data_IF_892463212500
#
_entry.id   IF_892463212500
#
_cell.length_a   1.000
_cell.length_b   1.000
_cell.length_c   1.000
_cell.angle_alpha   90.00
_cell.angle_beta   90.00
_cell.angle_gamma   90.00
#
_symmetry.space_group_name_H-M   'P 1'
#
loop_
_entity.id
_entity.type
_entity.pdbx_description
1 polymer ?
#
# COMPACT_ATOMS: atom_id res chain seq x y z
N UNK A 1 25.27 6.18 -90.16
CA UNK A 1 23.98 6.35 -90.43
C UNK A 1 23.56 5.62 -89.18
N UNK A 2 22.91 6.21 -88.48
CA UNK A 2 21.70 5.99 -87.46
C UNK A 2 22.19 4.35 -86.53
N UNK A 3 22.12 4.11 -85.84
CA UNK A 3 22.06 2.98 -84.42
C UNK A 3 20.87 3.81 -83.48
N UNK A 4 19.68 2.87 -83.40
CA UNK A 4 19.22 2.65 -82.18
C UNK A 4 18.64 1.19 -82.05
N UNK A 5 19.45 0.77 -80.63
CA UNK A 5 18.94 0.71 -78.83
C UNK A 5 17.76 -0.40 -78.89
N UNK A 6 17.80 -1.53 -79.07
CA UNK A 6 17.58 -2.04 -77.62
C UNK A 6 18.09 -3.58 -77.09
N UNK A 7 18.31 -3.62 -76.03
CA UNK A 7 18.23 -5.20 -74.97
C UNK A 7 19.60 -5.40 -74.20
N UNK A 8 19.03 -4.36 -73.17
CA UNK A 8 19.79 -4.89 -72.07
C UNK A 8 19.15 -5.89 -71.22
N UNK A 9 19.99 -7.35 -72.17
CA UNK A 9 19.37 -8.74 -71.31
C UNK A 9 20.36 -8.85 -69.98
N UNK A 10 20.07 -9.53 -69.25
CA UNK A 10 21.11 -9.64 -68.11
C UNK A 10 22.07 -10.78 -67.79
N UNK A 11 23.32 -9.77 -67.18
CA UNK A 11 24.32 -10.76 -66.73
C UNK A 11 25.22 -10.24 -65.54
N UNK A 12 25.61 -11.07 -64.57
CA UNK A 12 25.74 -10.64 -63.33
C UNK A 12 24.71 -10.56 -62.42
N UNK A 13 24.77 -11.68 -61.63
CA UNK A 13 24.88 -11.96 -60.63
C UNK A 13 25.27 -13.58 -60.39
N UNK A 14 26.10 -13.17 -60.12
CA UNK A 14 27.54 -14.62 -59.78
C UNK A 14 28.54 -14.34 -58.60
N UNK A 15 28.66 -15.02 -57.80
CA UNK A 15 29.32 -15.36 -56.22
C UNK A 15 29.21 -13.67 -55.19
N UNK A 16 28.76 -14.22 -54.58
CA UNK A 16 29.12 -13.97 -52.91
C UNK A 16 27.93 -14.87 -52.17
N UNK A 17 28.03 -16.28 -52.11
CA UNK A 17 27.31 -16.66 -51.14
C UNK A 17 28.62 -17.36 -50.43
N UNK A 18 28.67 -16.82 -49.71
CA UNK A 18 30.11 -17.37 -48.38
C UNK A 18 30.24 -16.48 -47.41
N UNK A 19 29.53 -16.25 -46.49
CA UNK A 19 29.69 -15.61 -45.26
C UNK A 19 28.48 -16.02 -44.60
N UNK A 20 27.64 -17.00 -44.40
CA UNK A 20 26.93 -16.96 -43.22
C UNK A 20 27.33 -18.68 -43.02
N UNK A 21 28.42 -18.76 -42.25
CA UNK A 21 28.98 -20.05 -41.31
C UNK A 21 28.90 -19.73 -39.74
N UNK A 22 27.42 -19.32 -39.77
CA UNK A 22 27.12 -19.72 -38.18
C UNK A 22 26.11 -20.65 -38.41
N UNK A 23 26.54 -21.71 -37.91
CA UNK A 23 25.98 -23.23 -37.48
C UNK A 23 24.93 -22.88 -36.26
N UNK A 24 24.27 -21.86 -36.31
CA UNK A 24 23.29 -21.98 -34.91
C UNK A 24 22.37 -23.17 -34.90
N UNK A 25 22.86 -24.36 -34.43
CA UNK A 25 22.43 -25.16 -34.32
C UNK A 25 20.58 -25.56 -34.05
N UNK A 26 19.93 -25.38 -34.98
CA UNK A 26 18.63 -24.83 -35.01
C UNK A 26 18.28 -26.41 -34.93
N UNK A 27 18.39 -27.07 -34.87
CA UNK A 27 18.02 -28.60 -35.40
C UNK A 27 18.05 -29.57 -33.96
N UNK A 28 18.38 -28.91 -32.56
CA UNK A 28 18.10 -29.11 -31.38
C UNK A 28 17.47 -28.87 -30.68
N UNK A 29 15.58 -28.92 -30.35
CA UNK A 29 15.08 -28.11 -29.57
C UNK A 29 15.66 -28.20 -28.03
N UNK A 30 16.41 -29.09 -27.65
CA UNK A 30 16.74 -29.67 -26.77
C UNK A 30 18.06 -29.36 -26.30
N UNK A 31 18.75 -28.78 -27.20
CA UNK A 31 20.16 -27.94 -27.16
C UNK A 31 21.41 -28.96 -26.85
N UNK A 32 22.85 -28.34 -26.95
CA UNK A 32 24.06 -29.45 -26.82
C UNK A 32 24.25 -30.13 -25.63
N UNK A 33 24.30 -30.76 -25.56
CA UNK A 33 25.05 -31.74 -24.04
C UNK A 33 26.12 -31.24 -23.45
N UNK A 34 27.04 -30.38 -24.30
CA UNK A 34 28.29 -30.39 -24.29
C UNK A 34 28.05 -28.68 -23.00
N UNK A 35 28.72 -28.77 -22.17
CA UNK A 35 28.34 -27.77 -20.96
C UNK A 35 29.01 -26.53 -21.78
N UNK A 36 28.16 -25.23 -21.42
CA UNK A 36 29.04 -23.71 -21.84
C UNK A 36 29.94 -23.64 -21.34
N UNK A 37 31.61 -22.37 -21.97
CA UNK A 37 32.38 -22.28 -20.60
C UNK A 37 31.96 -21.74 -19.62
N UNK A 38 32.83 -21.67 -18.56
CA UNK A 38 32.46 -20.90 -17.42
C UNK A 38 32.75 -19.29 -17.69
N UNK A 39 31.77 -18.66 -16.86
CA UNK A 39 31.71 -16.95 -16.77
C UNK A 39 32.85 -16.89 -15.89
N UNK A 40 33.55 -15.13 -16.23
CA UNK A 40 34.72 -15.32 -15.75
C UNK A 40 34.62 -13.63 -15.17
N UNK A 41 35.85 -13.00 -14.99
CA UNK A 41 35.92 -11.85 -14.08
C UNK A 41 34.96 -10.90 -13.27
N UNK A 42 34.38 -11.66 -12.64
CA UNK A 42 32.93 -11.65 -11.16
C UNK A 42 33.53 -10.41 -10.50
N UNK A 43 32.42 -9.80 -10.16
CA UNK A 43 32.88 -8.20 -9.43
C UNK A 43 31.36 -8.34 -8.60
N UNK A 44 31.52 -7.50 -7.26
CA UNK A 44 30.67 -7.89 -6.49
C UNK A 44 30.01 -6.31 -5.98
N UNK A 45 29.09 -6.00 -6.15
CA UNK A 45 28.28 -5.00 -5.12
C UNK A 45 27.09 -5.52 -4.00
N UNK A 46 28.13 -5.12 -2.85
CA UNK A 46 27.07 -5.43 -1.15
C UNK A 46 25.64 -4.80 -1.31
N UNK A 47 24.97 -5.58 -0.78
CA UNK A 47 23.91 -4.22 -0.42
C UNK A 47 23.18 -5.01 0.87
N UNK A 48 22.13 -4.04 1.62
CA UNK A 48 21.55 -4.78 2.75
C UNK A 48 20.71 -6.17 2.80
N UNK A 49 21.15 -7.21 3.16
CA UNK A 49 20.81 -8.50 2.96
C UNK A 49 20.87 -9.42 1.59
N UNK A 50 21.15 -8.60 0.61
CA UNK A 50 21.65 -8.88 -0.98
C UNK A 50 23.01 -8.50 -1.54
N UNK A 51 23.43 -9.18 -2.74
CA UNK A 51 24.23 -8.56 -3.50
C UNK A 51 24.22 -8.83 -4.90
N UNK A 52 24.67 -7.86 -5.65
CA UNK A 52 24.72 -7.76 -7.12
C UNK A 52 26.07 -8.43 -7.58
N UNK A 53 26.02 -9.55 -8.61
CA UNK A 53 27.23 -10.11 -9.08
C UNK A 53 27.35 -9.62 -10.71
N UNK A 54 28.58 -9.13 -11.19
CA UNK A 54 28.42 -8.48 -12.42
C UNK A 54 29.24 -9.69 -12.66
N UNK A 55 29.25 -10.30 -14.28
CA UNK A 55 30.81 -11.19 -14.49
C UNK A 55 30.29 -11.05 -16.22
N UNK A 56 31.58 -11.42 -16.90
CA UNK A 56 31.84 -11.77 -18.06
C UNK A 56 31.14 -12.89 -18.68
N UNK A 57 30.05 -12.91 -19.80
CA UNK A 57 29.45 -14.19 -20.27
C UNK A 57 30.87 -14.62 -21.30
N UNK A 58 30.87 -16.12 -21.73
CA UNK A 58 31.30 -17.02 -22.24
C UNK A 58 30.24 -16.34 -23.98
N UNK A 59 31.50 -16.23 -24.93
CA UNK A 59 31.25 -16.35 -26.30
C UNK A 59 31.25 -17.70 -26.73
N UNK A 60 29.42 -17.93 -26.39
CA UNK A 60 28.96 -19.35 -26.64
C UNK A 60 27.63 -20.03 -27.04
N UNK A 61 27.48 -19.71 -28.53
CA UNK A 61 25.94 -19.94 -28.92
C UNK A 61 24.88 -20.90 -28.02
N UNK A 62 25.58 -22.03 -27.36
CA UNK A 62 25.37 -23.25 -26.30
C UNK A 62 24.49 -22.39 -25.18
N UNK A 63 24.92 -21.63 -25.15
CA UNK A 63 24.37 -20.60 -23.34
C UNK A 63 23.29 -20.28 -23.19
N UNK A 64 22.30 -20.59 -22.41
CA UNK A 64 20.67 -20.22 -22.30
C UNK A 64 20.81 -18.89 -21.53
N UNK A 65 21.81 -19.38 -19.77
CA UNK A 65 21.52 -18.53 -18.63
C UNK A 65 22.70 -18.88 -18.09
N UNK A 66 22.82 -17.96 -17.19
CA UNK A 66 23.83 -18.11 -15.94
C UNK A 66 22.47 -18.58 -14.28
N UNK A 67 23.26 -19.54 -13.64
CA UNK A 67 23.24 -19.76 -12.84
C UNK A 67 23.82 -19.61 -11.40
N UNK A 68 23.20 -18.63 -10.20
CA UNK A 68 23.82 -18.32 -8.94
C UNK A 68 23.20 -19.48 -8.26
N UNK A 69 24.08 -20.53 -7.27
CA UNK A 69 23.51 -21.50 -6.52
C UNK A 69 24.57 -21.08 -5.07
N UNK A 70 23.84 -20.80 -4.18
CA UNK A 70 24.19 -20.48 -2.74
C UNK A 70 23.68 -21.11 -1.72
N UNK A 71 23.93 -20.91 -0.56
CA UNK A 71 23.34 -21.97 1.38
C UNK A 71 22.56 -20.65 1.74
N UNK A 72 21.75 -20.72 2.05
CA UNK A 72 20.88 -19.69 2.99
C UNK A 72 19.88 -20.97 4.14
N UNK A 73 19.92 -20.48 5.35
CA UNK A 73 19.20 -20.78 6.22
C UNK A 73 19.40 -22.75 6.22
N UNK A 74 20.67 -23.45 6.31
CA UNK A 74 20.96 -24.49 5.51
C UNK A 74 19.79 -24.92 3.90
N UNK A 75 19.36 -24.32 3.40
CA UNK A 75 18.81 -24.08 2.16
C UNK A 75 19.82 -24.28 1.00
N UNK A 76 19.72 -24.73 0.01
CA UNK A 76 20.32 -24.33 -1.66
C UNK A 76 18.95 -23.55 -1.95
N UNK A 77 19.54 -22.10 -2.39
CA UNK A 77 18.61 -21.14 -3.08
C UNK A 77 19.53 -21.23 -4.44
N UNK A 78 18.84 -20.86 -5.69
CA UNK A 78 19.25 -20.78 -7.11
C UNK A 78 18.47 -19.70 -7.63
N UNK A 79 19.36 -18.99 -8.47
CA UNK A 79 19.13 -17.69 -8.72
C UNK A 79 19.07 -17.44 -10.52
N UNK A 80 18.42 -17.63 -11.35
CA UNK A 80 19.09 -17.63 -12.95
C UNK A 80 19.07 -16.24 -13.61
N UNK A 81 20.15 -16.08 -14.63
CA UNK A 81 20.05 -14.79 -15.11
C UNK A 81 20.09 -15.18 -16.72
N UNK A 82 19.30 -14.04 -17.82
CA UNK A 82 19.49 -15.04 -18.81
C UNK A 82 20.60 -14.29 -19.78
N UNK A 83 21.04 -15.51 -20.34
CA UNK A 83 21.92 -14.50 -20.89
C UNK A 83 22.27 -13.26 -22.21
N UNK A 84 21.09 -12.37 -21.85
CA UNK A 84 20.99 -10.94 -21.86
C UNK A 84 21.57 -10.25 -21.25
N UNK A 85 21.87 -10.62 -19.93
CA UNK A 85 22.43 -9.85 -18.56
C UNK A 85 23.57 -10.49 -18.62
N UNK A 86 24.67 -9.41 -17.93
CA UNK A 86 25.66 -9.21 -17.61
C UNK A 86 26.15 -9.43 -15.99
N UNK A 87 24.45 -9.87 -15.16
CA UNK A 87 24.48 -9.44 -13.42
C UNK A 87 22.97 -10.29 -13.04
N UNK A 88 23.56 -10.56 -11.66
CA UNK A 88 22.59 -11.52 -10.83
C UNK A 88 22.17 -10.86 -9.30
N UNK A 89 21.13 -10.84 -8.65
CA UNK A 89 20.98 -10.72 -7.59
C UNK A 89 20.88 -11.50 -6.48
N UNK A 90 21.65 -11.93 -5.74
CA UNK A 90 21.54 -12.87 -4.72
C UNK A 90 20.93 -12.34 -3.21
N UNK A 91 19.91 -13.13 -3.07
CA UNK A 91 19.63 -12.00 -1.76
C UNK A 91 18.80 -13.15 -0.92
N UNK A 92 18.04 -12.44 0.63
CA UNK A 92 17.44 -13.07 1.63
C UNK A 92 18.76 -13.52 2.55
N UNK A 93 19.59 -13.15 2.52
CA UNK A 93 21.04 -13.49 3.54
C UNK A 93 20.32 -12.53 5.08
N UNK A 94 20.17 -13.84 5.36
CA UNK A 94 19.90 -13.37 7.62
C UNK A 94 20.99 -12.55 7.90
N UNK A 95 21.88 -12.53 7.78
CA UNK A 95 23.12 -12.07 8.29
C UNK A 95 24.06 -11.21 7.53
N UNK A 96 24.59 -10.05 7.71
CA UNK A 96 25.75 -9.24 7.82
C UNK A 96 26.87 -10.49 7.80
N UNK A 97 27.36 -10.76 6.36
CA UNK A 97 28.86 -11.16 6.45
C UNK A 97 29.20 -12.07 5.23
N UNK A 98 30.13 -12.86 5.04
CA UNK A 98 30.60 -13.44 3.77
C UNK A 98 29.80 -14.64 3.74
N UNK A 99 29.56 -14.83 2.08
CA UNK A 99 29.12 -15.44 1.69
C UNK A 99 29.67 -15.98 0.51
N UNK A 100 29.22 -17.75 0.09
CA UNK A 100 30.06 -18.17 -1.22
C UNK A 100 28.90 -18.39 -2.51
N UNK A 101 28.90 -18.13 -3.28
CA UNK A 101 28.32 -18.21 -4.36
C UNK A 101 28.97 -19.14 -5.57
N UNK A 102 28.32 -20.15 -6.05
CA UNK A 102 28.30 -20.94 -6.93
C UNK A 102 28.18 -20.33 -8.34
N UNK A 103 29.29 -19.78 -9.57
CA UNK A 103 28.11 -19.44 -10.97
C UNK A 103 28.56 -19.99 -11.86
N UNK A 104 27.54 -21.04 -12.34
CA UNK A 104 27.15 -21.52 -13.41
C UNK A 104 26.90 -21.26 -15.31
N UNK A 105 27.53 -21.44 -16.01
CA UNK A 105 26.90 -21.14 -17.08
C UNK A 105 26.27 -22.49 -17.47
N UNK A 106 24.87 -21.96 -17.89
CA UNK A 106 24.30 -23.39 -18.21
C UNK A 106 23.60 -23.43 -19.83
N UNK A 107 23.52 -24.38 -20.24
CA UNK A 107 23.21 -24.72 -21.82
C UNK A 107 22.02 -24.69 -22.26
N UNK A 108 21.45 -24.98 -23.52
CA UNK A 108 19.85 -24.81 -23.64
C UNK A 108 19.41 -26.73 -23.31
N UNK A 109 20.29 -27.76 -23.15
CA UNK A 109 19.78 -28.68 -22.62
C UNK A 109 20.33 -28.76 -21.39
N UNK A 110 20.33 -27.83 -20.19
CA UNK A 110 20.58 -27.65 -19.05
C UNK A 110 21.86 -29.02 -18.33
N UNK A 111 23.20 -28.33 -19.47
CA UNK A 111 24.35 -28.63 -19.01
C UNK A 111 24.98 -27.68 -18.31
N UNK A 112 25.78 -27.23 -17.02
CA UNK A 112 26.16 -26.97 -16.04
C UNK A 112 27.73 -26.83 -16.59
N UNK A 113 28.76 -26.06 -16.58
CA UNK A 113 29.73 -25.45 -16.31
C UNK A 113 30.44 -25.88 -15.17
N UNK A 114 31.81 -26.09 -15.03
CA UNK A 114 32.29 -25.94 -13.29
C UNK A 114 32.16 -24.58 -12.90
N UNK A 115 31.82 -24.61 -11.99
CA UNK A 115 31.46 -23.10 -10.92
C UNK A 115 32.65 -22.11 -11.08
N UNK A 116 32.63 -21.06 -11.29
CA UNK A 116 32.75 -19.86 -10.61
C UNK A 116 32.45 -19.46 -9.24
N UNK A 117 33.58 -19.81 -7.92
CA UNK A 117 33.14 -19.40 -6.56
C UNK A 117 33.40 -17.70 -6.64
N UNK A 118 32.52 -16.92 -6.07
CA UNK A 118 32.31 -15.62 -5.81
C UNK A 118 32.12 -15.55 -4.30
N UNK A 119 32.97 -14.42 -3.43
CA UNK A 119 32.06 -14.13 -2.47
C UNK A 119 31.74 -13.11 -2.31
N UNK A 120 30.85 -12.81 -1.50
CA UNK A 120 29.56 -11.97 -1.20
C UNK A 120 30.16 -11.27 0.09
N UNK A 121 29.71 -10.31 0.62
CA UNK A 121 29.76 -9.69 2.21
C UNK A 121 28.60 -8.55 1.95
N UNK A 122 27.24 -9.40 2.00
CA UNK A 122 26.13 -8.30 2.31
C UNK A 122 26.34 -7.77 3.54
N UNK A 123 25.60 -6.36 3.90
CA UNK A 123 25.29 -5.65 5.15
C UNK A 123 23.99 -6.44 5.37
N UNK A 124 23.70 -6.02 6.56
CA UNK A 124 23.31 -6.02 7.88
C UNK A 124 21.30 -5.76 6.99
N UNK A 125 20.61 -7.48 7.26
CA UNK A 125 19.91 -7.23 6.07
C UNK A 125 18.55 -6.24 6.73
N UNK A 126 17.53 -5.44 6.17
CA UNK A 126 16.31 -4.64 6.35
C UNK A 126 15.69 -4.89 7.13
N UNK A 127 15.03 -5.74 7.95
CA UNK A 127 14.37 -6.99 8.72
C UNK A 127 14.79 -6.00 10.15
N UNK A 128 16.30 -5.99 10.12
CA UNK A 128 17.07 -6.16 11.27
C UNK A 128 16.73 -4.25 11.25
N UNK A 129 17.50 -3.73 10.59
CA UNK A 129 17.22 -2.44 10.10
C UNK A 129 16.35 -1.60 10.75
N UNK A 130 15.41 -2.00 10.13
CA UNK A 130 13.78 -1.52 10.50
C UNK A 130 13.97 -1.58 11.58
N UNK A 131 14.03 -2.73 12.61
CA UNK A 131 13.75 -3.22 13.67
C UNK A 131 14.44 -2.08 14.88
N UNK A 132 15.67 -1.68 14.31
CA UNK A 132 16.19 -0.55 14.74
C UNK A 132 15.59 1.05 14.90
N UNK A 133 14.91 1.05 14.12
CA UNK A 133 14.09 2.49 14.50
C UNK A 133 12.85 2.13 14.70
N UNK A 134 12.27 1.54 15.30
CA UNK A 134 11.25 1.14 15.85
C UNK A 134 11.00 1.89 16.94
N UNK A 135 9.57 2.87 16.59
CA UNK A 135 8.97 4.03 18.74
C UNK A 135 7.51 3.22 18.47
N UNK A 136 7.04 3.14 19.81
CA UNK A 136 5.80 2.77 20.06
C UNK A 136 5.60 3.88 21.02
N UNK A 137 4.54 4.05 20.66
CA UNK A 137 3.33 5.23 21.84
C UNK A 137 1.86 4.73 21.95
N UNK A 138 1.47 5.07 23.42
CA UNK A 138 0.14 4.70 23.64
C UNK A 138 -0.75 5.60 22.91
N UNK A 139 -2.15 4.46 22.61
CA UNK A 139 -3.20 6.07 21.63
C UNK A 139 -4.22 5.31 21.77
N UNK A 140 -5.55 5.70 21.11
CA UNK A 140 -6.78 5.54 21.49
C UNK A 140 -6.77 4.37 21.16
N UNK A 141 -7.52 3.33 22.00
CA UNK A 141 -7.68 2.04 21.53
C UNK A 141 -6.29 0.81 21.73
N UNK A 142 -5.59 1.47 21.44
CA UNK A 142 -4.05 0.72 21.47
C UNK A 142 -3.12 1.18 21.37
N UNK A 143 -2.25 1.11 20.43
CA UNK A 143 -0.58 1.35 20.33
C UNK A 143 -0.26 1.75 19.15
N UNK A 144 0.03 3.04 18.73
CA UNK A 144 1.06 3.61 17.38
C UNK A 144 2.71 3.32 17.11
N UNK A 145 2.78 2.40 16.21
CA UNK A 145 4.63 2.24 15.73
C UNK A 145 4.38 2.92 14.78
N UNK A 146 5.52 3.51 15.04
CA UNK A 146 6.43 4.28 13.79
C UNK A 146 7.56 3.71 13.64
N UNK A 147 7.93 3.34 11.88
CA UNK A 147 8.92 2.94 11.23
C UNK A 147 9.48 3.57 10.64
N UNK A 148 11.19 2.98 10.00
CA UNK A 148 11.51 3.52 8.85
C UNK A 148 12.49 2.88 8.07
N UNK A 149 12.18 2.44 6.45
CA UNK A 149 12.17 1.53 6.23
C UNK A 149 12.92 2.02 4.42
N UNK A 150 13.73 2.45 4.56
CA UNK A 150 14.73 3.08 3.22
C UNK A 150 14.98 2.36 1.92
N UNK A 151 15.47 1.09 2.53
CA UNK A 151 15.15 0.41 0.95
C UNK A 151 13.76 -0.48 1.04
N UNK A 152 12.62 0.49 0.86
CA UNK A 152 11.37 -0.22 0.89
C UNK A 152 11.04 -1.53 0.73
N UNK A 153 11.46 -2.46 1.36
CA UNK A 153 11.85 -3.89 1.92
C UNK A 153 10.26 -4.74 2.03
N UNK A 154 9.83 -4.92 1.29
CA UNK A 154 8.87 -6.28 1.82
C UNK A 154 8.91 -6.50 3.03
N UNK A 155 8.03 -6.39 4.01
CA UNK A 155 8.20 -6.57 5.11
C UNK A 155 7.23 -6.89 6.62
N UNK A 156 7.15 -7.50 7.04
CA UNK A 156 5.96 -7.90 7.97
C UNK A 156 6.61 -7.18 9.37
N UNK A 157 5.53 -6.43 10.24
CA UNK A 157 5.66 -5.52 11.48
C UNK A 157 4.82 -6.14 12.32
N UNK A 158 5.14 -7.39 13.16
CA UNK A 158 4.68 -8.24 13.80
C UNK A 158 4.59 -7.52 15.65
N UNK A 159 2.92 -7.09 16.03
CA UNK A 159 2.76 -7.25 17.28
C UNK A 159 2.30 -8.24 18.46
N UNK A 160 3.12 -8.48 19.35
CA UNK A 160 3.16 -9.64 20.52
C UNK A 160 2.02 -8.98 21.82
N UNK A 161 1.28 -9.11 22.69
CA UNK A 161 0.72 -8.52 23.82
C UNK A 161 0.61 -9.56 24.15
N UNK A 162 1.37 -9.70 25.90
CA UNK A 162 1.46 -10.97 26.59
C UNK A 162 0.15 -10.74 27.47
N UNK A 163 -0.41 -11.89 27.97
CA UNK A 163 -1.64 -12.04 28.37
C UNK A 163 -1.41 -12.02 30.00
N UNK A 164 -2.74 -12.11 30.55
CA UNK A 164 -2.45 -12.38 32.12
C UNK A 164 -1.60 -13.33 32.51
N UNK A 165 -1.56 -14.75 31.99
CA UNK A 165 -1.43 -15.77 31.98
C UNK A 165 0.11 -16.08 31.82
N UNK A 166 1.15 -14.89 31.29
CA UNK A 166 2.03 -14.70 30.71
C UNK A 166 2.54 -15.04 29.48
N UNK A 167 1.66 -15.46 28.43
CA UNK A 167 1.74 -15.95 27.25
C UNK A 167 1.64 -14.64 26.90
N UNK A 168 2.50 -14.73 25.73
CA UNK A 168 2.74 -13.65 24.51
C UNK A 168 2.12 -14.40 23.60
N UNK A 169 0.91 -13.24 22.68
CA UNK A 169 -0.05 -13.68 21.63
C UNK A 169 -0.08 -12.69 20.47
N UNK A 170 0.53 -13.11 19.56
CA UNK A 170 0.26 -11.80 18.25
C UNK A 170 -1.10 -11.54 17.74
N UNK A 171 -0.97 -9.88 18.30
CA UNK A 171 -2.66 -9.57 18.11
C UNK A 171 -2.75 -8.43 16.87
N UNK A 172 -1.25 -8.33 16.24
CA UNK A 172 -1.81 -7.34 14.41
C UNK A 172 -0.37 -7.78 13.73
N UNK A 173 -0.27 -7.88 12.40
CA UNK A 173 0.75 -7.62 11.66
C UNK A 173 0.55 -6.66 10.61
N UNK A 174 1.64 -6.01 10.43
CA UNK A 174 1.50 -4.93 9.56
C UNK A 174 2.25 -5.48 8.39
N UNK A 175 2.02 -5.47 7.11
CA UNK A 175 2.49 -5.74 6.07
C UNK A 175 3.07 -4.38 4.94
N UNK A 176 4.04 -4.21 5.08
CA UNK A 176 4.34 -2.58 4.28
C UNK A 176 5.83 -3.10 3.19
N UNK A 177 5.85 -2.38 2.25
CA UNK A 177 7.07 -1.79 1.27
C UNK A 177 7.40 -0.22 1.32
N UNK A 178 6.47 0.78 2.28
CA UNK A 178 6.71 1.49 2.43
C UNK A 178 7.89 2.39 3.00
N UNK A 179 8.31 3.70 2.33
CA UNK A 179 10.27 4.32 2.59
C UNK A 179 10.01 3.75 4.25
N UNK A 180 8.83 4.20 5.16
CA UNK A 180 8.35 4.96 6.51
C UNK A 180 7.20 5.35 6.70
N UNK A 181 6.44 5.34 8.29
CA UNK A 181 5.69 5.72 8.37
C UNK A 181 4.83 4.84 10.01
N UNK A 182 3.44 5.48 9.85
CA UNK A 182 3.40 4.66 11.32
C UNK A 182 2.23 3.31 11.40
N UNK A 183 1.93 2.62 11.77
CA UNK A 183 0.57 1.64 11.77
C UNK A 183 0.31 2.16 13.19
N UNK A 184 -1.20 1.43 13.19
CA UNK A 184 -1.90 1.45 14.56
C UNK A 184 -2.33 -0.18 14.61
N UNK A 185 -2.22 -0.55 15.91
CA UNK A 185 -2.78 -1.68 16.70
C UNK A 185 -3.73 -1.29 17.52
N UNK A 186 -5.30 -1.44 17.21
CA UNK A 186 -6.36 -0.91 17.74
C UNK A 186 -7.12 -2.07 18.72
N UNK A 187 -8.73 -1.88 19.29
CA UNK A 187 -9.19 -2.58 20.06
C UNK A 187 -8.95 -3.52 21.24
N UNK A 188 -7.76 -2.77 21.74
CA UNK A 188 -7.14 -3.10 23.53
C UNK A 188 -7.86 -2.09 24.35
N UNK A 189 -7.73 -2.92 25.64
CA UNK A 189 -8.54 -2.17 27.04
C UNK A 189 -7.36 -1.16 26.91
N UNK A 190 -7.99 -0.28 27.60
CA UNK A 190 -6.64 1.12 28.48
C UNK A 190 -6.66 0.51 29.87
N UNK A 191 -5.40 -0.24 29.24
CA UNK A 191 -5.01 -0.95 30.52
C UNK A 191 -3.48 -1.52 30.34
N UNK A 192 -2.65 -1.13 31.40
CA UNK A 192 -1.32 -1.56 31.07
C UNK A 192 -0.77 -2.84 30.80
N UNK A 193 -0.13 -2.42 29.59
CA UNK A 193 0.09 -3.61 28.87
C UNK A 193 1.60 -3.95 28.65
N UNK A 194 1.85 -5.18 28.22
CA UNK A 194 3.06 -5.90 27.90
C UNK A 194 3.33 -5.45 26.42
N UNK A 195 3.94 -4.70 25.54
CA UNK A 195 3.46 -5.10 24.09
C UNK A 195 5.00 -5.74 23.76
N UNK A 196 5.27 -6.26 22.30
CA UNK A 196 6.84 -6.96 21.71
C UNK A 196 6.30 -6.61 20.06
N UNK A 197 7.54 -6.18 19.80
CA UNK A 197 7.06 -5.70 18.52
C UNK A 197 8.48 -6.28 17.58
N UNK A 198 8.27 -7.00 16.35
CA UNK A 198 9.44 -7.56 15.78
C UNK A 198 8.97 -7.24 14.14
N UNK A 199 9.77 -7.23 13.48
CA UNK A 199 9.86 -7.42 11.79
C UNK A 199 10.38 -8.87 11.67
N UNK A 200 9.57 -8.96 10.35
CA UNK A 200 9.72 -10.64 9.74
C UNK A 200 9.64 -10.03 8.33
N UNK A 201 10.93 -10.69 7.47
CA UNK A 201 10.97 -10.53 6.04
C UNK A 201 10.33 -11.40 5.13
N UNK A 202 10.00 -11.74 3.83
CA UNK A 202 9.54 -12.57 2.69
C UNK A 202 10.32 -13.78 3.28
N UNK A 203 11.35 -14.00 3.55
CA UNK A 203 11.73 -15.60 3.86
C UNK A 203 11.65 -16.04 5.05
N UNK A 204 10.97 -15.35 6.05
CA UNK A 204 10.62 -16.04 7.17
C UNK A 204 11.55 -15.44 8.17
N UNK A 205 12.90 -14.45 8.34
CA UNK A 205 13.81 -14.24 9.05
C UNK A 205 13.28 -13.52 10.00
N UNK A 206 13.09 -13.87 11.12
CA UNK A 206 12.85 -12.63 12.46
C UNK A 206 13.98 -11.83 13.30
N UNK A 207 13.37 -10.51 13.82
CA UNK A 207 14.57 -9.65 14.35
C UNK A 207 14.12 -9.89 15.84
N UNK A 208 15.22 -9.41 16.43
CA UNK A 208 14.46 -9.25 17.91
C UNK A 208 13.93 -8.69 18.43
N UNK A 209 12.72 -8.73 19.20
CA UNK A 209 11.78 -8.39 19.98
C UNK A 209 11.79 -6.58 20.78
N UNK A 210 11.23 -5.65 20.29
CA UNK A 210 11.15 -4.41 20.98
C UNK A 210 10.10 -4.80 22.25
N UNK A 211 10.66 -4.70 23.50
CA UNK A 211 9.95 -4.87 24.90
C UNK A 211 9.40 -3.23 25.21
N UNK A 212 8.23 -3.39 24.84
CA UNK A 212 7.57 -1.57 26.02
C UNK A 212 6.27 -1.99 26.36
N UNK A 213 6.20 -1.23 27.53
CA UNK A 213 4.92 -1.07 28.58
C UNK A 213 3.84 -0.10 28.18
N UNK A 214 3.05 -0.40 27.72
CA UNK A 214 2.26 1.14 27.38
C UNK A 214 0.64 0.75 27.81
N UNK A 215 -0.01 1.78 28.56
CA UNK A 215 -1.36 1.83 28.38
C UNK A 215 -2.11 2.38 27.93
N UNK A 216 -2.86 1.96 26.65
CA UNK A 216 -3.62 2.43 25.88
C UNK A 216 -4.60 3.50 26.18
N UNK A 217 -4.86 4.33 25.35
CA UNK A 217 -6.07 5.57 25.97
C UNK A 217 -7.08 4.82 25.23
N UNK A 218 -8.33 4.61 26.66
CA UNK A 218 -9.72 4.84 26.59
C UNK A 218 -10.24 5.48 25.41
N UNK A 219 -11.34 3.85 23.95
CA UNK A 219 -11.58 4.34 23.27
C UNK A 219 -13.30 3.82 23.03
N UNK A 220 -14.11 5.03 22.74
CA UNK A 220 -15.37 4.00 22.32
C UNK A 220 -16.09 4.89 21.11
N UNK A 221 -16.90 4.28 20.82
CA UNK A 221 -17.61 4.94 19.60
C UNK A 221 -18.46 5.93 19.89
N UNK A 222 -18.29 6.89 19.65
CA UNK A 222 -19.71 8.16 19.66
C UNK A 222 -21.15 7.83 19.86
N UNK A 223 -21.51 8.07 21.02
CA UNK A 223 -23.37 7.91 21.00
C UNK A 223 -24.15 8.06 20.15
N UNK A 224 -24.21 8.02 18.65
CA UNK A 224 -25.15 7.91 17.54
C UNK A 224 -26.34 8.53 17.63
N UNK A 225 -27.06 8.31 18.83
CA UNK A 225 -28.51 8.42 19.48
C UNK A 225 -28.59 9.68 19.63
N UNK A 226 -27.42 10.21 20.16
CA UNK A 226 -27.46 12.07 20.87
C UNK A 226 -27.15 12.58 19.29
N UNK A 227 -26.57 12.12 17.98
CA UNK A 227 -26.87 12.95 17.14
C UNK A 227 -27.65 13.62 16.79
N UNK A 228 -27.62 14.71 16.34
CA UNK A 228 -28.56 15.17 15.70
C UNK A 228 -27.92 16.94 14.62
N UNK A 229 -28.91 16.69 13.29
CA UNK A 229 -28.97 17.88 12.55
C UNK A 229 -28.40 19.32 13.27
N UNK A 230 -27.82 19.87 12.55
CA UNK A 230 -27.36 21.43 12.74
C UNK A 230 -27.82 21.55 11.53
N UNK A 231 -28.78 23.02 10.63
CA UNK A 231 -28.76 23.07 9.48
C UNK A 231 -28.65 25.20 9.56
N UNK A 232 -27.01 24.98 9.72
CA UNK A 232 -26.78 26.42 9.78
C UNK A 232 -26.95 27.05 7.86
N UNK A 233 -27.32 28.80 8.62
CA UNK A 233 -27.12 28.90 7.45
C UNK A 233 -26.71 28.92 6.10
N UNK A 234 -25.50 28.82 6.34
CA UNK A 234 -24.29 28.71 5.15
C UNK A 234 -24.35 27.23 4.67
N UNK A 235 -24.81 26.18 5.67
CA UNK A 235 -24.67 24.87 5.39
C UNK A 235 -25.29 24.42 3.95
N UNK A 236 -24.77 23.19 4.08
CA UNK A 236 -25.42 22.64 2.13
C UNK A 236 -25.76 21.03 2.63
N UNK A 237 -26.98 21.53 3.45
CA UNK A 237 -27.67 20.54 4.11
C UNK A 237 -28.85 20.22 3.04
N UNK A 238 -29.11 20.49 1.91
CA UNK A 238 -30.49 20.43 1.34
C UNK A 238 -30.48 18.92 0.55
N UNK A 239 -31.24 18.32 0.71
CA UNK A 239 -31.20 17.13 -0.23
C UNK A 239 -31.69 16.98 -1.64
N UNK A 240 -30.76 16.37 -2.61
CA UNK A 240 -31.10 15.63 -3.91
C UNK A 240 -32.92 15.87 -3.79
N UNK A 241 -33.17 16.65 -5.30
CA UNK A 241 -34.47 16.87 -5.55
C UNK A 241 -35.46 15.85 -5.95
N UNK A 242 -34.98 14.80 -6.17
CA UNK A 242 -35.65 13.28 -5.87
C UNK A 242 -36.61 13.23 -4.76
N UNK A 243 -36.28 13.99 -3.55
CA UNK A 243 -36.86 14.03 -2.19
C UNK A 243 -36.72 15.13 -1.18
N UNK A 244 -37.90 15.94 -1.11
CA UNK A 244 -37.67 17.00 0.10
C UNK A 244 -38.66 16.33 1.18
N UNK A 245 -39.66 15.19 0.70
CA UNK A 245 -40.25 14.69 2.48
C UNK A 245 -40.95 13.00 2.40
N UNK A 246 -40.71 12.08 1.09
CA UNK A 246 -40.97 11.04 1.00
C UNK A 246 -40.32 9.33 1.20
N UNK A 247 -38.78 10.22 0.68
CA UNK A 247 -38.14 8.94 0.67
C UNK A 247 -36.68 8.85 1.69
N UNK A 248 -36.68 9.43 2.84
CA UNK A 248 -35.06 9.63 3.47
C UNK A 248 -33.95 10.20 3.07
N UNK A 249 -33.59 10.58 2.29
CA UNK A 249 -32.06 10.89 2.09
C UNK A 249 -31.44 11.93 2.53
N UNK A 250 -32.13 12.18 3.85
CA UNK A 250 -31.51 13.25 4.62
C UNK A 250 -30.26 13.35 5.43
N UNK A 251 -29.76 14.15 5.92
CA UNK A 251 -28.73 13.73 7.13
C UNK A 251 -28.67 12.96 7.69
N UNK A 252 -29.76 12.45 8.36
CA UNK A 252 -29.82 11.75 9.54
C UNK A 252 -29.43 10.48 9.17
N UNK A 253 -29.34 9.87 7.77
CA UNK A 253 -28.52 9.28 7.02
C UNK A 253 -26.96 8.52 7.49
N UNK A 254 -26.32 10.07 7.61
CA UNK A 254 -25.21 9.12 7.98
C UNK A 254 -25.01 8.72 9.63
N UNK A 255 -25.85 8.50 10.22
CA UNK A 255 -25.50 8.05 11.67
C UNK A 255 -26.67 6.98 11.82
N UNK A 256 -27.62 6.36 11.20
CA UNK A 256 -28.73 5.54 10.94
C UNK A 256 -28.06 4.07 11.62
N UNK A 257 -26.87 3.61 10.80
CA UNK A 257 -26.34 2.71 11.09
C UNK A 257 -26.81 1.34 9.66
N UNK A 258 -27.39 1.91 8.67
CA UNK A 258 -26.93 1.14 7.61
C UNK A 258 -26.02 1.60 6.30
N UNK A 259 -25.40 0.83 6.50
CA UNK A 259 -23.80 1.05 5.36
C UNK A 259 -24.00 0.66 3.88
N UNK A 260 -25.09 -0.33 3.39
CA UNK A 260 -24.86 -1.00 2.34
C UNK A 260 -26.20 -1.30 1.61
N UNK A 261 -27.25 -0.14 1.87
CA UNK A 261 -28.92 -0.26 1.40
C UNK A 261 -28.60 1.73 1.24
N UNK A 262 -29.83 2.12 0.29
CA UNK A 262 -30.11 2.96 -0.19
C UNK A 262 -31.54 3.10 1.08
N UNK A 263 -32.02 4.54 1.41
CA UNK A 263 -31.53 5.65 1.04
C UNK A 263 -30.22 6.24 1.69
N UNK A 264 -29.13 6.62 1.71
CA UNK A 264 -27.95 7.60 1.60
C UNK A 264 -28.04 8.89 2.11
N UNK A 265 -27.15 9.84 2.44
CA UNK A 265 -27.43 11.45 1.96
C UNK A 265 -26.79 11.82 1.42
N UNK A 266 -27.45 12.58 0.88
CA UNK A 266 -27.34 12.99 -0.88
C UNK A 266 -27.29 14.34 -0.59
N UNK A 267 -26.54 15.25 -1.31
CA UNK A 267 -27.06 17.03 -1.25
C UNK A 267 -27.16 17.42 -2.64
N UNK A 268 -27.85 18.53 -2.77
CA UNK A 268 -28.63 18.84 -4.56
C UNK A 268 -27.09 18.56 -5.57
N UNK A 269 -28.04 18.71 -6.43
CA UNK A 269 -26.76 18.46 -8.13
C UNK A 269 -26.18 20.07 -8.03
N UNK A 270 -27.29 21.12 -7.50
CA UNK A 270 -26.90 22.16 -7.47
C UNK A 270 -25.76 23.30 -6.72
N UNK A 271 -25.42 22.36 -5.67
CA UNK A 271 -24.84 22.67 -4.61
C UNK A 271 -23.23 23.75 -5.70
N UNK A 272 -22.70 23.92 -4.44
CA UNK A 272 -21.54 24.54 -5.12
C UNK A 272 -20.25 24.13 -4.33
N UNK A 273 -19.08 23.88 -4.86
CA UNK A 273 -18.08 23.28 -3.66
C UNK A 273 -16.89 24.44 -3.73
N UNK A 274 -16.02 24.51 -2.62
CA UNK A 274 -16.29 23.35 -1.61
C UNK A 274 -17.92 23.91 -0.87
N UNK A 275 -18.31 22.57 -0.61
CA UNK A 275 -19.66 22.27 0.02
C UNK A 275 -19.39 21.86 1.44
N UNK A 276 -20.55 22.08 2.62
CA UNK A 276 -20.54 21.24 3.83
C UNK A 276 -21.58 21.35 4.53
N UNK A 277 -21.64 20.76 5.83
CA UNK A 277 -22.73 20.11 6.35
C UNK A 277 -22.55 20.03 8.23
N UNK A 278 -22.77 20.68 9.16
CA UNK A 278 -23.21 20.70 10.32
C UNK A 278 -23.74 19.88 11.10
N UNK A 279 -23.44 18.86 11.87
CA UNK A 279 -24.00 18.14 13.26
C UNK A 279 -23.53 18.15 14.40
N UNK A 280 -24.60 18.15 15.23
CA UNK A 280 -24.16 17.90 16.70
C UNK A 280 -24.20 16.43 17.03
N UNK A 281 -22.98 16.09 17.98
CA UNK A 281 -22.66 15.44 18.57
C UNK A 281 -23.35 14.94 19.60
N UNK A 282 -24.09 15.79 20.52
CA UNK A 282 -24.79 15.77 21.84
C UNK A 282 -23.82 15.55 22.90
N UNK A 283 -23.00 15.48 22.89
CA UNK A 283 -21.36 15.58 24.01
C UNK A 283 -19.83 15.88 23.47
N UNK A 284 -19.25 16.18 23.96
CA UNK A 284 -17.93 16.77 24.36
C UNK A 284 -17.25 15.39 24.11
N UNK A 285 -16.33 15.35 22.86
CA UNK A 285 -15.78 13.97 22.75
C UNK A 285 -13.85 15.02 22.26
N UNK A 286 -13.16 13.87 22.83
CA UNK A 286 -11.44 13.67 22.49
C UNK A 286 -11.67 12.62 21.19
N UNK A 287 -11.97 13.52 20.25
CA UNK A 287 -11.92 12.43 19.29
C UNK A 287 -10.32 11.64 18.50
N UNK A 288 -10.13 10.48 18.19
CA UNK A 288 -9.27 9.58 17.59
C UNK A 288 -9.48 9.53 16.18
N UNK A 289 -10.28 8.82 15.83
CA UNK A 289 -10.80 8.86 14.21
C UNK A 289 -12.47 8.83 14.16
N UNK A 290 -12.25 8.58 12.65
CA UNK A 290 -14.53 8.25 12.23
C UNK A 290 -14.01 7.30 10.95
N UNK A 291 -14.99 6.68 10.61
CA UNK A 291 -15.47 5.86 9.52
C UNK A 291 -16.46 6.84 9.09
N UNK A 292 -15.61 6.74 7.08
CA UNK A 292 -16.88 7.20 6.24
C UNK A 292 -17.11 5.99 5.21
N UNK A 293 -18.44 5.54 5.55
CA UNK A 293 -18.88 4.55 4.46
C UNK A 293 -19.25 5.50 3.45
N UNK A 294 -18.96 5.88 2.10
CA UNK A 294 -19.25 5.98 1.38
C UNK A 294 -21.01 5.47 0.55
N UNK A 295 -21.39 5.68 -0.58
CA UNK A 295 -22.65 4.64 -1.43
C UNK A 295 -21.84 3.50 -1.47
N UNK A 296 -22.08 2.68 -0.69
CA UNK A 296 -21.72 1.13 -0.86
C UNK A 296 -22.85 0.66 -0.91
N UNK A 297 -22.54 -0.47 -2.23
CA UNK A 297 -24.13 -0.73 -2.53
C UNK A 297 -23.57 -2.19 -3.20
N UNK A 298 -23.71 -3.34 -2.44
CA UNK A 298 -23.30 -4.66 -3.55
C UNK A 298 -24.06 -5.28 -4.35
N UNK A 299 -23.31 -5.09 -5.53
CA UNK A 299 -24.29 -6.18 -6.58
C UNK A 299 -25.94 -4.85 -7.61
N UNK A 300 -25.50 -3.65 -7.27
CA UNK A 300 -26.10 -2.44 -8.06
C UNK A 300 -25.11 -1.06 -8.27
N UNK A 301 -25.55 -0.01 -8.35
CA UNK A 301 -24.99 1.03 -8.81
C UNK A 301 -24.32 2.00 -7.77
N UNK A 302 -23.37 0.95 -6.66
CA UNK A 302 -22.87 1.42 -5.83
C UNK A 302 -21.75 2.73 -5.86
N UNK A 303 -21.79 3.81 -6.04
CA UNK A 303 -20.70 4.92 -6.39
C UNK A 303 -19.56 4.97 -4.88
N UNK A 304 -19.44 4.12 -4.19
CA UNK A 304 -17.69 4.25 -3.72
C UNK A 304 -16.48 4.35 -4.68
N UNK A 305 -15.77 5.26 -4.35
CA UNK A 305 -14.63 5.92 -5.02
C UNK A 305 -14.93 6.39 -6.99
N UNK A 306 -16.14 6.79 -6.38
CA UNK A 306 -16.81 7.88 -7.62
C UNK A 306 -17.94 9.09 -7.26
N UNK A 307 -18.38 9.49 -8.83
CA UNK A 307 -19.45 10.35 -8.30
C UNK A 307 -19.35 11.05 -7.59
N UNK A 308 -20.17 11.48 -6.50
CA UNK A 308 -20.41 12.12 -4.68
C UNK A 308 -19.31 11.62 -3.71
N UNK A 309 -18.91 10.47 -3.96
CA UNK A 309 -18.11 10.07 -2.99
C UNK A 309 -16.78 11.48 -2.32
N UNK A 310 -16.93 11.78 -1.41
CA UNK A 310 -15.83 12.77 -1.41
C UNK A 310 -14.76 12.12 -1.23
N UNK A 311 -13.73 13.46 -1.93
CA UNK A 311 -12.31 12.57 -2.42
C UNK A 311 -11.37 13.20 -1.37
N UNK A 312 -10.95 14.66 -1.61
CA UNK A 312 -10.37 15.84 -0.82
C UNK A 312 -11.45 16.42 -0.07
N UNK A 313 -11.49 16.51 1.19
CA UNK A 313 -12.23 16.94 2.31
C UNK A 313 -11.35 16.89 3.86
N UNK A 314 -12.14 18.38 4.27
CA UNK A 314 -11.75 18.89 5.91
C UNK A 314 -12.59 18.23 6.76
N UNK A 315 -12.11 18.07 7.96
CA UNK A 315 -13.32 17.65 9.16
C UNK A 315 -12.93 18.93 10.46
N UNK A 316 -13.79 19.92 10.41
CA UNK A 316 -14.28 20.69 11.25
C UNK A 316 -14.54 20.57 12.72
N UNK A 317 -14.12 21.22 14.08
CA UNK A 317 -14.73 21.12 15.32
C UNK A 317 -15.29 21.89 16.04
N UNK A 318 -16.14 22.23 16.90
CA UNK A 318 -16.18 23.04 17.73
C UNK A 318 -16.67 22.69 19.16
N UNK A 319 -16.98 23.25 19.92
CA UNK A 319 -17.65 23.04 21.26
C UNK A 319 -18.38 24.57 21.69
N UNK A 320 -18.68 25.56 20.43
CA UNK A 320 -19.73 26.50 20.80
C UNK A 320 -20.15 26.85 19.28
N UNK A 321 -20.20 26.44 17.97
CA UNK A 321 -20.19 26.90 16.95
C UNK A 321 -21.22 28.68 16.95
N UNK A 322 -20.69 29.59 15.80
CA UNK A 322 -21.60 30.77 15.59
C UNK A 322 -22.70 30.20 15.12
N UNK A 323 -23.95 30.37 15.33
CA UNK A 323 -25.14 29.94 14.72
C UNK A 323 -25.31 30.69 13.05
N UNK A 324 -25.10 31.82 13.24
CA UNK A 324 -25.42 32.36 11.93
C UNK A 324 -24.45 31.07 10.86
N UNK A 325 -23.95 30.30 10.77
CA UNK A 325 -23.15 29.45 10.00
C UNK A 325 -21.79 29.58 9.50
N UNK A 326 -21.23 31.07 9.94
CA UNK A 326 -20.40 31.57 9.78
C UNK A 326 -18.74 30.79 10.04
N UNK A 327 -18.17 30.66 9.18
CA UNK A 327 -16.46 29.66 8.99
C UNK A 327 -15.66 31.16 9.76
N UNK A 328 -15.68 31.06 11.14
CA UNK A 328 -14.99 31.68 12.12
C UNK A 328 -14.10 31.16 12.65
N UNK A 329 -13.54 31.70 14.11
CA UNK A 329 -13.02 31.45 15.19
C UNK A 329 -13.59 30.32 16.19
N UNK A 330 -14.95 30.32 15.84
CA UNK A 330 -15.59 29.30 16.41
C UNK A 330 -15.59 28.07 16.05
N UNK A 331 -14.76 27.82 15.23
CA UNK A 331 -14.36 26.27 14.15
C UNK A 331 -12.46 26.40 14.45
N UNK A 332 -12.23 24.70 14.54
CA UNK A 332 -11.12 24.70 14.54
C UNK A 332 -10.97 23.27 13.50
N UNK A 333 -9.98 23.37 12.65
CA UNK A 333 -9.28 22.23 11.99
C UNK A 333 -8.86 21.29 12.35
N UNK A 334 -9.47 19.92 12.53
CA UNK A 334 -9.40 19.16 13.32
C UNK A 334 -7.80 18.04 11.88
N UNK A 335 -8.39 18.20 11.00
CA UNK A 335 -7.43 17.74 10.08
C UNK A 335 -7.76 18.23 8.36
N UNK A 336 -7.39 17.22 7.42
CA UNK A 336 -8.18 17.53 5.86
C UNK A 336 -7.20 16.44 5.48
N UNK A 337 -8.23 15.95 4.61
CA UNK A 337 -7.64 14.46 4.41
C UNK A 337 -8.04 13.86 2.91
N UNK A 338 -7.29 12.68 1.97
CA UNK A 338 -7.66 12.56 1.12
C UNK A 338 -8.14 10.97 1.36
N UNK A 339 -9.26 10.54 0.39
CA UNK A 339 -9.79 9.55 -0.11
C UNK A 339 -8.84 8.99 -0.82
N UNK A 340 -8.47 7.21 -0.68
CA UNK A 340 -7.64 7.04 -1.81
C UNK A 340 -8.42 5.13 -1.76
N UNK A 341 -8.68 4.34 -3.04
CA UNK A 341 -8.51 3.48 -3.44
C UNK A 341 -7.10 2.88 -2.73
N UNK A 342 -7.13 1.29 -1.96
CA UNK A 342 -5.67 0.52 -1.58
C UNK A 342 -5.74 0.03 -2.84
N UNK A 343 -6.19 -0.02 -3.61
CA UNK A 343 -5.09 -0.55 -5.05
C UNK A 343 -4.45 0.77 -5.70
N UNK A 344 -4.80 2.02 -5.40
CA UNK A 344 -3.94 3.20 -6.48
C UNK A 344 -4.37 3.59 -7.41
N UNK A 345 -5.62 2.66 -7.49
CA UNK A 345 -6.65 3.13 -9.03
C UNK A 345 -7.37 4.55 -8.90
N UNK A 346 -6.83 5.01 -10.37
CA UNK A 346 -8.47 6.16 -10.43
C UNK A 346 -9.51 5.87 -10.67
N UNK A 347 -10.70 7.12 -10.80
CA UNK A 347 -11.96 6.71 -10.26
C UNK A 347 -12.54 5.79 -11.65
N UNK A 348 -11.68 5.75 -12.44
CA UNK A 348 -12.56 5.01 -14.08
C UNK A 348 -12.04 3.71 -13.64
N UNK A 349 -11.20 3.31 -12.78
CA UNK A 349 -10.65 2.11 -12.72
C UNK A 349 -11.13 1.48 -12.06
N UNK A 350 -11.71 -0.10 -12.54
CA UNK A 350 -12.43 -0.95 -12.11
C UNK A 350 -11.80 -1.72 -10.54
N UNK A 351 -12.84 -1.45 -9.44
CA UNK A 351 -12.66 -2.13 -8.17
C UNK A 351 -11.40 -3.07 -8.26
N UNK A 352 -10.66 -2.98 -7.72
CA UNK A 352 -10.27 -4.82 -7.55
C UNK A 352 -10.91 -5.32 -5.84
N UNK A 353 -10.30 -6.01 -5.64
CA UNK A 353 -11.40 -6.94 -4.36
C UNK A 353 -10.90 -6.20 -2.78
N UNK A 354 -9.79 -5.68 -2.80
CA UNK A 354 -8.66 -5.14 -1.99
C UNK A 354 -10.08 -3.89 -1.78
N UNK A 355 -10.11 -3.32 -3.12
CA UNK A 355 -11.04 -2.12 -2.72
C UNK A 355 -12.67 -2.07 -2.62
N UNK A 356 -12.98 -2.99 -3.12
CA UNK A 356 -14.28 -3.65 -2.82
C UNK A 356 -14.40 -3.83 -0.73
N UNK A 357 -13.72 -4.46 -0.54
CA UNK A 357 -13.53 -4.83 1.04
C UNK A 357 -13.50 -3.51 1.79
N UNK A 358 -12.60 -2.48 1.34
CA UNK A 358 -12.25 -1.23 1.82
C UNK A 358 -13.90 -0.40 2.06
N UNK A 359 -14.39 -0.51 0.83
CA UNK A 359 -15.56 -0.01 0.49
C UNK A 359 -16.71 -0.89 1.37
N UNK A 360 -16.77 -1.70 1.57
CA UNK A 360 -17.87 -2.80 2.47
C UNK A 360 -17.63 -2.01 4.08
N UNK A 361 -16.44 -1.99 4.46
CA UNK A 361 -15.77 -1.68 5.68
C UNK A 361 -15.60 -0.11 6.00
N UNK A 362 -15.71 1.08 5.42
CA UNK A 362 -15.40 2.15 5.15
C UNK A 362 -13.84 2.66 5.33
N UNK A 363 -14.30 3.35 5.14
CA UNK A 363 -12.50 4.58 5.11
C UNK A 363 -12.06 5.06 6.45
N UNK A 364 -11.34 4.40 6.99
CA UNK A 364 -10.65 4.97 8.56
C UNK A 364 -10.06 6.07 8.60
N UNK A 365 -10.23 7.17 8.92
CA UNK A 365 -9.39 8.77 9.30
C UNK A 365 -8.92 9.32 10.40
N UNK A 366 -7.75 8.77 10.60
CA UNK A 366 -7.44 9.25 12.11
C UNK A 366 -7.34 10.23 12.41
N UNK A 367 -8.00 11.01 13.55
CA UNK A 367 -7.85 12.21 14.01
C UNK A 367 -6.71 12.60 14.90
N UNK A 368 -5.67 14.08 14.56
CA UNK A 368 -4.76 13.77 15.37
C UNK A 368 -4.77 13.75 16.94
N UNK A 369 -3.49 13.58 17.70
CA UNK A 369 -3.87 13.50 18.76
C UNK A 369 -3.81 14.81 19.74
N UNK A 370 -3.34 15.93 18.77
CA UNK A 370 -3.10 17.28 19.43
C UNK A 370 -4.36 18.24 19.30
N UNK A 371 -5.43 17.17 18.19
CA UNK A 371 -6.92 17.74 17.95
C UNK A 371 -7.35 18.12 19.10
N UNK A 372 -8.02 19.36 19.39
CA UNK A 372 -9.05 19.84 20.74
C UNK A 372 -10.45 18.46 21.05
N UNK A 373 -10.74 18.72 22.09
CA UNK A 373 -11.54 17.81 22.78
C UNK A 373 -13.14 18.76 21.92
N UNK A 374 -14.14 18.52 20.87
CA UNK A 374 -15.03 18.87 20.23
C UNK A 374 -16.41 17.93 20.23
N UNK A 375 -17.52 18.75 20.01
CA UNK A 375 -18.90 18.71 20.41
C UNK A 375 -19.52 18.48 18.78
N UNK A 376 -19.46 19.92 18.45
CA UNK A 376 -19.95 19.79 16.77
C UNK A 376 -19.22 19.40 15.67
N UNK A 377 -19.59 18.85 14.94
CA UNK A 377 -18.52 18.73 13.50
C UNK A 377 -19.52 19.18 12.41
N UNK A 378 -18.00 19.82 11.90
CA UNK A 378 -18.82 20.54 10.45
C UNK A 378 -17.52 19.17 9.41
N UNK A 379 -18.42 18.91 8.54
CA UNK A 379 -17.61 18.07 7.58
C UNK A 379 -17.62 18.89 6.15
N UNK A 380 -16.54 19.17 5.68
CA UNK A 380 -16.06 20.40 4.55
C UNK A 380 -15.76 19.61 3.12
N UNK A 381 -16.56 19.11 2.19
CA UNK A 381 -16.12 18.52 0.86
C UNK A 381 -15.51 19.63 0.19
N UNK A 382 -14.24 19.38 -0.31
CA UNK A 382 -13.38 20.22 -1.26
C UNK A 382 -13.56 20.35 -2.81
N UNK A 383 -13.85 18.43 -2.88
CA UNK A 383 -14.46 17.86 -4.32
C UNK A 383 -14.47 16.49 -3.81
N UNK A 384 -15.19 15.65 -5.09
CA UNK A 384 -15.34 14.56 -5.03
C UNK A 384 -14.37 13.50 -5.99
N UNK A 385 -14.92 12.07 -5.86
CA UNK A 385 -14.15 11.02 -6.62
C UNK A 385 -14.36 11.81 -8.46
N UNK A 386 -15.79 11.59 -8.76
CA UNK A 386 -16.34 12.39 -10.20
C UNK A 386 -16.41 13.48 -10.21
N UNK A 387 -15.62 14.22 -9.51
CA UNK A 387 -15.10 15.85 -9.80
C UNK A 387 -17.42 16.18 -9.89
N UNK A 388 -18.33 15.83 -8.94
CA UNK A 388 -19.34 16.38 -9.07
C UNK A 388 -19.86 17.39 -8.27
N UNK A 389 -20.49 18.27 -8.29
CA UNK A 389 -21.48 19.21 -7.67
C UNK A 389 -22.45 18.99 -6.21
N UNK A 390 -22.35 17.60 -6.02
CA UNK A 390 -23.12 16.92 -5.14
C UNK A 390 -22.06 16.01 -4.36
N UNK A 391 -22.52 15.54 -3.17
CA UNK A 391 -21.46 14.32 -2.76
C UNK A 391 -22.93 13.20 -2.19
N UNK A 392 -22.40 12.45 -1.61
CA UNK A 392 -23.05 11.37 -1.15
C UNK A 392 -22.26 10.43 0.18
N UNK A 393 -22.82 9.85 1.18
CA UNK A 393 -22.64 8.83 2.26
C UNK A 393 -23.67 8.14 2.48
N UNK A 394 -23.20 6.70 3.24
CA UNK A 394 -23.95 6.22 4.20
C UNK A 394 -23.82 6.96 5.49
N UNK A 395 -22.86 5.98 5.92
CA UNK A 395 -22.58 6.42 7.25
C UNK A 395 -21.37 7.22 7.74
N UNK A 396 -21.29 8.31 8.85
CA UNK A 396 -19.94 8.51 9.74
C UNK A 396 -20.33 7.69 11.00
N UNK A 397 -19.17 6.98 11.02
CA UNK A 397 -18.68 6.81 12.81
C UNK A 397 -17.41 7.21 13.30
N UNK A 398 -17.68 8.40 14.54
CA UNK A 398 -16.61 8.72 15.44
C UNK A 398 -16.39 7.90 16.67
N UNK A 399 -15.00 8.02 16.56
CA UNK A 399 -14.59 7.58 18.02
C UNK A 399 -13.65 8.48 18.93
N UNK A 400 -13.88 7.92 19.77
CA UNK A 400 -13.28 8.72 20.94
C UNK A 400 -13.23 8.52 22.98
N UNK A 401 -13.11 9.21 23.46
CA UNK A 401 -13.64 9.30 24.32
C UNK A 401 -13.97 10.74 25.10
N UNK A 402 -15.37 10.49 25.74
CA UNK A 402 -15.98 11.97 26.62
C UNK A 402 -15.06 12.67 27.13
N UNK A 403 -15.20 13.72 27.50
CA UNK A 403 -14.07 14.71 27.55
C UNK A 403 -14.81 15.68 28.36
N UNK A 404 -15.22 15.54 29.68
CA UNK A 404 -15.89 16.57 30.71
C UNK A 404 -15.42 18.04 30.79
#
# INVERSE_FOLDING_TARGET
MKKKLYKYGLLYIGVALAACADNADLNEPAGSTTPPAQVLNATVKNLPGAAIIYYDLPDDQNLKYVRASYKVDNMVRTVNASFYTDSLVVEGFPTKGEYDIELYSVSYGEVVSSPLVVKVNPDTPPYQKVRGTLVSAETFGGIRVNFDNPEKAKLGLGVIKKQAEGIWTQVYMHYTEAKGGDFYVRGLDAVTTDFGIFVRDRWGHLSDTLYVTETPLYEEQCDKSLFRKMALPTDSYECHSWNEVTKGNDMTRLWDGITDADPCFQTKTTTVMPQWFTFDMGENYKLSRFVMVSRYYPGKYGNTFKAGHPKHFEIWGSINPNPDGSFDDSWVLLSEYESVKPSGGGVNDALTAEDQEAAKNGENFIIPDNAPAVRYIRFRTNNTWGNTRYMHLHELTFFGAKHN
#
